data_IF_829160402056
#
_entry.id   IF_829160402056
#
_cell.length_a   1.000
_cell.length_b   1.000
_cell.length_c   1.000
_cell.angle_alpha   90.00
_cell.angle_beta   90.00
_cell.angle_gamma   90.00
#
_symmetry.space_group_name_H-M   'P 1'
#
loop_
_entity.id
_entity.type
_entity.pdbx_description
1 polymer ?
#
# COMPACT_ATOMS: atom_id res chain seq x y z
N UNK A 1 -24.99 34.72 20.97
CA UNK A 1 -25.01 33.55 21.87
C UNK A 1 -23.45 33.10 22.09
N UNK A 2 -23.60 33.37 23.41
CA UNK A 2 -21.80 32.68 23.21
C UNK A 2 -21.84 31.33 23.77
N UNK A 3 -21.27 30.07 23.13
CA UNK A 3 -21.04 29.04 23.99
C UNK A 3 -20.04 29.24 24.86
N UNK A 4 -20.71 28.68 26.10
CA UNK A 4 -19.38 28.57 27.28
C UNK A 4 -18.16 27.40 27.08
N UNK A 5 -17.29 27.47 26.92
CA UNK A 5 -15.97 26.96 27.15
C UNK A 5 -16.20 26.23 28.56
N UNK A 6 -15.90 25.11 28.47
CA UNK A 6 -15.53 24.14 29.63
C UNK A 6 -14.09 23.37 29.42
N UNK A 7 -13.49 23.69 30.54
CA UNK A 7 -11.91 23.21 30.80
C UNK A 7 -12.25 21.86 31.77
N UNK A 8 -11.75 20.47 31.08
CA UNK A 8 -11.48 19.28 31.11
C UNK A 8 -9.94 19.07 31.66
N UNK A 9 -9.59 19.02 32.93
CA UNK A 9 -8.00 18.28 32.83
C UNK A 9 -8.06 16.81 33.11
N UNK A 10 -7.30 16.18 32.33
CA UNK A 10 -6.82 14.57 32.54
C UNK A 10 -5.77 14.30 32.53
N UNK A 11 -5.18 13.12 32.34
CA UNK A 11 -3.74 12.82 32.59
C UNK A 11 -3.58 12.96 31.61
N UNK A 12 -3.97 13.62 30.08
CA UNK A 12 -3.21 13.27 29.02
C UNK A 12 -3.42 14.97 28.94
N UNK A 13 -3.69 16.15 29.67
CA UNK A 13 -3.63 17.24 29.41
C UNK A 13 -4.85 18.41 29.14
N UNK A 14 -4.85 19.28 29.20
CA UNK A 14 -6.07 20.14 28.83
C UNK A 14 -6.54 20.40 28.04
N UNK A 15 -7.86 20.41 28.10
CA UNK A 15 -8.85 20.31 27.09
C UNK A 15 -10.11 21.00 26.81
N UNK A 16 -10.60 21.93 25.78
CA UNK A 16 -11.79 22.80 25.78
C UNK A 16 -12.53 21.89 25.51
N UNK A 17 -13.93 21.93 25.82
CA UNK A 17 -15.11 21.79 25.23
C UNK A 17 -16.67 22.42 25.08
N UNK A 18 -17.29 22.33 23.99
CA UNK A 18 -18.21 22.97 24.55
C UNK A 18 -19.01 22.25 25.28
N UNK A 19 -20.37 22.67 25.35
CA UNK A 19 -21.40 22.34 26.06
C UNK A 19 -21.31 21.04 25.87
N UNK A 20 -22.20 20.54 24.58
CA UNK A 20 -22.33 19.44 24.07
C UNK A 20 -21.45 18.26 24.27
N UNK A 21 -20.46 18.13 24.28
CA UNK A 21 -18.86 17.67 24.43
C UNK A 21 -18.99 17.12 25.47
N UNK A 22 -18.83 18.24 26.20
CA UNK A 22 -18.89 18.36 27.53
C UNK A 22 -20.21 17.86 28.54
N UNK A 23 -21.17 17.87 27.97
CA UNK A 23 -22.15 16.98 28.71
C UNK A 23 -22.18 15.36 27.98
N UNK A 24 -21.34 14.95 27.11
CA UNK A 24 -21.49 13.85 26.05
C UNK A 24 -19.76 13.07 27.51
N UNK A 25 -19.00 13.97 27.40
CA UNK A 25 -18.08 13.49 28.41
C UNK A 25 -18.47 13.28 29.78
N UNK A 26 -19.04 14.06 30.80
CA UNK A 26 -19.81 13.59 31.77
C UNK A 26 -20.95 12.05 31.81
N UNK A 27 -21.44 11.81 30.68
CA UNK A 27 -22.24 10.83 30.47
C UNK A 27 -20.85 9.92 29.91
N UNK A 28 -20.08 9.70 29.93
CA UNK A 28 -19.08 8.91 29.14
C UNK A 28 -18.94 8.24 28.17
N UNK A 29 -19.97 8.92 27.66
CA UNK A 29 -19.70 8.88 26.16
C UNK A 29 -18.61 9.29 25.31
N UNK A 30 -18.27 10.85 25.26
CA UNK A 30 -16.95 10.73 24.87
C UNK A 30 -15.67 11.00 25.95
N UNK A 31 -15.04 10.08 24.76
CA UNK A 31 -13.64 9.74 25.46
C UNK A 31 -12.52 10.48 24.80
N UNK A 32 -11.63 11.19 25.83
CA UNK A 32 -10.11 12.42 25.38
C UNK A 32 -9.10 10.90 25.20
N UNK A 33 -9.17 10.86 23.64
CA UNK A 33 -7.91 9.98 23.67
C UNK A 33 -6.62 11.09 23.31
N UNK A 34 -5.60 10.59 22.96
CA UNK A 34 -4.10 11.22 22.55
C UNK A 34 -4.12 11.68 21.04
N UNK A 35 -4.23 12.64 20.72
CA UNK A 35 -4.83 12.66 19.14
C UNK A 35 -5.59 13.01 18.84
N UNK A 36 -6.98 13.60 19.17
CA UNK A 36 -8.00 13.91 19.25
C UNK A 36 -8.18 15.11 18.27
N UNK A 37 -7.43 16.25 18.79
CA UNK A 37 -7.32 17.20 17.95
C UNK A 37 -6.74 17.28 16.88
N UNK A 38 -6.10 16.28 16.49
CA UNK A 38 -5.39 15.85 15.15
C UNK A 38 -6.21 15.21 14.21
N UNK A 39 -7.16 14.43 14.68
CA UNK A 39 -8.36 14.00 13.93
C UNK A 39 -9.53 14.70 13.66
N UNK A 40 -9.43 16.12 14.67
CA UNK A 40 -10.45 16.83 13.83
C UNK A 40 -10.26 17.39 12.46
N UNK A 41 -8.74 17.90 12.80
CA UNK A 41 -8.00 18.51 11.64
C UNK A 41 -8.20 17.55 10.23
N UNK A 42 -7.69 16.26 10.81
CA UNK A 42 -7.30 15.33 9.61
C UNK A 42 -8.69 14.42 8.80
N UNK A 43 -9.62 14.76 9.70
CA UNK A 43 -10.68 14.34 9.59
C UNK A 43 -11.52 15.17 7.91
N UNK A 44 -11.06 16.62 8.27
CA UNK A 44 -11.42 17.81 7.26
C UNK A 44 -10.11 17.88 6.25
N UNK A 45 -9.10 17.64 6.63
CA UNK A 45 -7.91 17.64 5.57
C UNK A 45 -8.34 15.95 4.55
N UNK A 46 -8.57 14.81 5.27
CA UNK A 46 -8.87 13.78 4.30
C UNK A 46 -9.56 13.33 3.55
N UNK A 47 -10.46 14.52 3.59
CA UNK A 47 -11.95 14.60 2.25
C UNK A 47 -11.14 15.35 1.15
N UNK A 48 -10.27 15.09 0.80
CA UNK A 48 -10.03 15.19 -1.12
C UNK A 48 -10.87 14.18 -1.52
N UNK A 49 -11.80 14.45 -2.13
CA UNK A 49 -12.27 12.89 -2.80
C UNK A 49 -11.49 11.99 -3.69
N UNK A 50 -11.34 10.79 -3.35
CA UNK A 50 -10.46 10.26 -3.99
C UNK A 50 -11.09 9.91 -5.52
N UNK A 51 -10.18 10.78 -6.16
CA UNK A 51 -10.46 10.60 -7.70
C UNK A 51 -11.18 9.28 -8.13
N UNK A 52 -13.05 9.34 -8.40
CA UNK A 52 -13.36 7.74 -8.46
C UNK A 52 -12.82 7.82 -10.06
N UNK A 53 -11.82 6.79 -9.96
CA UNK A 53 -11.25 6.28 -11.21
C UNK A 53 -12.53 5.24 -12.03
N UNK A 54 -12.57 5.45 -12.70
CA UNK A 54 -13.57 5.36 -13.55
C UNK A 54 -13.34 3.99 -14.29
N UNK A 55 -13.31 2.43 -13.50
CA UNK A 55 -13.19 1.45 -13.95
C UNK A 55 -13.93 0.81 -15.52
N UNK A 56 -12.65 0.97 -16.67
CA UNK A 56 -13.55 0.71 -17.75
C UNK A 56 -13.59 -1.10 -17.72
N UNK A 57 -14.80 -2.18 -18.73
CA UNK A 57 -15.12 -2.91 -18.79
C UNK A 57 -13.73 -3.58 -19.41
N UNK A 58 -13.15 -3.02 -20.34
CA UNK A 58 -11.31 -3.32 -20.27
C UNK A 58 -10.60 -4.04 -19.13
N UNK A 59 -10.62 -2.94 -18.08
CA UNK A 59 -9.61 -3.09 -16.97
C UNK A 59 -10.40 -4.32 -16.24
N UNK A 60 -11.42 -4.70 -16.27
CA UNK A 60 -12.25 -5.56 -15.93
C UNK A 60 -12.08 -6.89 -16.12
N UNK A 61 -11.89 -6.85 -17.69
CA UNK A 61 -11.87 -8.14 -18.62
C UNK A 61 -10.03 -8.73 -18.36
N UNK A 62 -9.48 -7.58 -18.25
CA UNK A 62 -7.70 -7.80 -18.15
C UNK A 62 -7.62 -8.37 -16.52
N UNK A 63 -8.46 -7.68 -15.65
CA UNK A 63 -8.50 -8.18 -14.06
C UNK A 63 -8.61 -9.90 -14.10
N UNK A 64 -9.76 -10.52 -14.85
CA UNK A 64 -10.23 -12.46 -14.90
C UNK A 64 -9.60 -12.27 -15.68
N UNK A 65 -9.02 -11.87 -17.23
CA UNK A 65 -8.04 -12.95 -17.55
C UNK A 65 -6.83 -13.17 -16.52
N UNK A 66 -6.23 -12.12 -15.93
CA UNK A 66 -4.67 -12.54 -15.10
C UNK A 66 -4.62 -13.16 -14.05
N UNK A 67 -5.35 -14.29 -14.46
CA UNK A 67 -5.96 -15.40 -12.75
C UNK A 67 -4.74 -16.24 -12.38
N UNK A 68 -3.09 -16.53 -13.60
CA UNK A 68 -2.74 -17.25 -12.95
C UNK A 68 -0.71 -16.81 -12.69
N UNK A 69 -0.54 -16.15 -13.56
CA UNK A 69 0.37 -15.00 -13.33
C UNK A 69 0.46 -13.71 -14.02
N UNK A 70 -0.05 -12.71 -13.02
CA UNK A 70 -0.21 -11.46 -13.56
C UNK A 70 1.09 -10.97 -14.18
N UNK A 71 2.31 -11.21 -14.06
CA UNK A 71 3.16 -10.38 -13.88
C UNK A 71 3.80 -10.95 -15.87
N UNK A 72 3.49 -12.42 -15.52
CA UNK A 72 3.90 -12.63 -17.19
C UNK A 72 2.66 -11.94 -18.08
N UNK A 73 1.21 -12.27 -17.56
CA UNK A 73 0.60 -11.62 -18.35
C UNK A 73 0.32 -10.28 -18.60
N UNK A 74 0.72 -9.55 -17.79
CA UNK A 74 1.54 -7.40 -17.72
C UNK A 74 2.58 -7.80 -18.98
N UNK A 75 3.58 -8.45 -19.16
CA UNK A 75 4.44 -8.80 -19.91
C UNK A 75 4.01 -8.96 -21.04
N UNK A 76 3.03 -10.12 -21.49
CA UNK A 76 2.94 -10.32 -22.66
C UNK A 76 1.66 -9.34 -23.50
N UNK A 77 0.36 -8.42 -22.46
CA UNK A 77 -0.05 -7.95 -23.03
C UNK A 77 0.87 -6.97 -23.68
N UNK A 78 1.18 -6.03 -22.29
CA UNK A 78 1.70 -5.12 -22.73
C UNK A 78 3.22 -4.97 -22.92
N UNK A 79 3.65 -5.60 -23.58
CA UNK A 79 5.11 -5.83 -23.94
C UNK A 79 6.09 -4.11 -23.44
N UNK A 80 7.27 -4.08 -22.93
CA UNK A 80 7.87 -3.12 -23.09
C UNK A 80 7.83 -1.64 -21.82
N UNK A 81 5.62 -2.18 -21.35
CA UNK A 81 5.50 -1.35 -20.64
C UNK A 81 5.97 -1.23 -19.16
N UNK A 82 6.25 0.08 -18.14
CA UNK A 82 6.92 0.06 -17.17
C UNK A 82 5.61 -0.04 -16.17
N UNK A 83 5.63 -0.43 -15.92
CA UNK A 83 4.17 -0.84 -14.35
C UNK A 83 4.69 -0.69 -12.89
N UNK A 84 4.66 -0.07 -12.58
CA UNK A 84 4.53 0.45 -10.91
C UNK A 84 3.66 -0.60 -9.86
N UNK A 85 5.22 -1.53 -9.17
CA UNK A 85 4.34 -2.67 -8.13
C UNK A 85 3.23 -2.23 -7.70
N UNK A 86 2.12 -2.76 -7.91
CA UNK A 86 1.02 -2.34 -6.70
C UNK A 86 0.90 -2.70 -5.39
N UNK A 87 2.01 -2.39 -4.69
CA UNK A 87 2.23 -2.21 -3.03
C UNK A 87 1.19 -1.65 -2.24
N UNK A 88 0.84 -1.45 -1.36
CA UNK A 88 0.31 -0.58 -0.57
C UNK A 88 1.07 -0.91 1.16
N UNK A 89 0.71 0.02 2.07
CA UNK A 89 1.81 0.15 3.03
C UNK A 89 0.76 -0.96 4.18
N UNK A 90 -0.26 -1.52 4.09
CA UNK A 90 -1.48 -2.18 5.42
C UNK A 90 -0.64 -4.28 4.35
N UNK A 91 0.13 -3.94 3.38
CA UNK A 91 0.98 -5.14 2.97
C UNK A 91 2.60 -5.10 3.67
N UNK A 92 2.92 -4.10 4.16
CA UNK A 92 4.11 -3.87 4.80
C UNK A 92 4.54 -5.04 5.80
N UNK A 93 3.72 -5.51 6.88
CA UNK A 93 3.90 -6.57 7.60
C UNK A 93 4.03 -8.06 7.33
N UNK A 94 3.47 -8.38 6.12
CA UNK A 94 3.37 -9.80 5.38
C UNK A 94 4.37 -10.40 5.29
N UNK A 95 4.75 -11.44 5.65
CA UNK A 95 5.93 -12.60 5.75
C UNK A 95 5.85 -12.95 4.23
N UNK A 96 7.67 -13.29 3.93
CA UNK A 96 7.96 -13.54 2.41
C UNK A 96 7.45 -14.75 2.11
N UNK A 97 6.98 -15.56 2.92
CA UNK A 97 6.05 -16.86 2.98
C UNK A 97 5.23 -16.80 1.53
N UNK A 98 4.53 -15.43 1.65
CA UNK A 98 3.04 -15.38 0.82
C UNK A 98 3.68 -15.14 -0.67
N UNK A 99 5.09 -14.80 -1.08
CA UNK A 99 5.57 -14.65 -2.39
C UNK A 99 5.49 -15.78 -3.12
N UNK A 100 5.56 -17.32 -2.64
CA UNK A 100 5.57 -18.36 -2.98
C UNK A 100 7.28 -18.62 -3.88
N UNK A 101 8.48 -18.09 -3.30
CA UNK A 101 9.43 -18.71 -3.37
C UNK A 101 10.48 -19.60 -3.64
N UNK A 102 11.55 -20.16 -4.57
CA UNK A 102 11.99 -21.28 -4.15
C UNK A 102 12.89 -20.92 -2.81
N UNK A 103 13.04 -22.38 -2.53
CA UNK A 103 14.32 -21.94 -1.01
C UNK A 103 15.39 -21.75 -1.41
N UNK A 104 16.10 -21.55 -2.49
CA UNK A 104 17.34 -20.75 -2.90
C UNK A 104 16.92 -18.91 -2.81
N UNK A 105 15.72 -18.87 -3.38
CA UNK A 105 15.49 -17.49 -3.51
C UNK A 105 14.90 -16.34 -2.05
N UNK A 106 14.29 -17.42 -1.26
CA UNK A 106 13.64 -17.33 -0.07
C UNK A 106 15.35 -17.27 1.07
N UNK A 107 16.01 -18.26 1.15
CA UNK A 107 17.11 -18.35 1.92
C UNK A 107 18.13 -17.17 1.76
N UNK A 108 18.20 -16.57 0.49
CA UNK A 108 18.66 -15.08 -0.16
C UNK A 108 18.24 -14.16 0.57
N UNK A 109 16.83 -13.97 0.42
CA UNK A 109 16.34 -12.85 1.51
C UNK A 109 16.92 -13.05 3.28
N UNK A 110 16.10 -13.98 3.54
CA UNK A 110 16.97 -14.07 4.75
C UNK A 110 17.50 -13.71 5.38
N UNK A 111 18.81 -14.39 4.54
CA UNK A 111 20.61 -13.69 4.99
C UNK A 111 20.16 -12.27 5.01
N UNK A 112 19.97 -11.48 3.84
CA UNK A 112 19.68 -10.02 3.93
C UNK A 112 18.91 -9.44 4.75
N UNK A 113 18.22 -10.29 5.98
CA UNK A 113 17.06 -9.99 7.13
C UNK A 113 16.05 -9.10 6.16
N UNK A 114 15.88 -9.97 5.10
CA UNK A 114 14.29 -9.24 4.37
C UNK A 114 13.43 -10.41 4.09
N UNK A 115 12.82 -10.24 5.78
CA UNK A 115 11.06 -11.22 5.99
C UNK A 115 10.05 -11.05 5.84
N UNK A 116 9.82 -9.84 5.67
CA UNK A 116 8.24 -9.13 5.19
C UNK A 116 8.64 -8.25 3.96
N UNK A 117 7.34 -7.95 3.18
CA UNK A 117 6.77 -7.55 2.15
C UNK A 117 7.80 -5.88 2.52
N UNK A 118 7.38 -5.43 3.44
CA UNK A 118 8.18 -4.24 3.74
C UNK A 118 9.46 -4.15 3.16
N UNK A 119 10.57 -4.81 3.85
CA UNK A 119 12.39 -4.50 3.48
C UNK A 119 12.18 -5.12 2.32
N UNK A 120 11.81 -6.16 1.39
CA UNK A 120 11.95 -6.71 0.32
C UNK A 120 11.31 -5.57 -0.44
N UNK A 121 10.19 -4.54 -0.60
CA UNK A 121 10.28 -3.61 -1.33
C UNK A 121 11.61 -2.05 -1.24
N UNK A 122 11.87 -2.24 0.42
CA UNK A 122 13.04 -1.27 0.55
C UNK A 122 13.97 -1.69 -0.52
N UNK A 123 14.50 -3.02 -0.82
CA UNK A 123 15.99 -3.56 -1.44
C UNK A 123 15.52 -3.10 -2.50
N UNK A 124 14.12 -3.73 -3.29
CA UNK A 124 14.01 -3.73 -4.09
C UNK A 124 13.87 -1.36 -4.79
N UNK A 125 13.33 -1.53 -4.20
CA UNK A 125 13.83 0.23 -4.04
C UNK A 125 15.11 0.89 -4.66
N UNK A 126 16.04 0.24 -3.72
CA UNK A 126 17.29 0.35 -4.18
C UNK A 126 17.87 0.07 -5.45
N UNK A 127 18.75 1.10 -5.83
CA UNK A 127 19.73 1.00 -7.36
C UNK A 127 20.56 -0.28 -7.42
N UNK A 128 20.20 -1.76 -7.81
CA UNK A 128 21.16 -2.50 -7.64
C UNK A 128 20.82 -3.31 -6.18
N UNK A 129 19.76 -3.11 -5.51
CA UNK A 129 19.60 -3.56 -3.90
C UNK A 129 19.60 -5.29 -4.05
N UNK A 130 18.91 -5.55 -4.87
CA UNK A 130 18.90 -7.10 -4.70
C UNK A 130 20.21 -7.77 -5.43
N UNK A 131 21.19 -7.41 -6.32
CA UNK A 131 22.16 -7.49 -6.43
C UNK A 131 23.04 -7.63 -5.33
N UNK A 132 23.20 -6.77 -4.40
CA UNK A 132 24.47 -6.70 -3.08
C UNK A 132 23.75 -7.64 -2.16
N UNK A 133 22.89 -8.37 -2.37
CA UNK A 133 22.46 -9.35 -1.95
C UNK A 133 23.41 -10.71 -2.24
N UNK A 134 24.06 -11.18 -1.11
CA UNK A 134 25.35 -12.28 -1.42
C UNK A 134 24.57 -13.66 -2.21
N UNK A 135 25.63 -14.08 -2.68
CA UNK A 135 25.03 -15.33 -3.55
C UNK A 135 23.69 -15.62 -4.14
N UNK A 136 23.09 -14.25 -4.53
CA UNK A 136 21.71 -13.79 -5.36
C UNK A 136 22.43 -13.74 -6.95
N UNK A 137 21.74 -14.81 -7.71
CA UNK A 137 22.05 -14.84 -8.77
C UNK A 137 20.76 -14.41 -9.55
N UNK A 138 21.27 -13.89 -11.03
CA UNK A 138 20.23 -13.32 -11.90
C UNK A 138 18.59 -13.66 -11.95
N UNK A 139 18.98 -15.47 -12.19
CA UNK A 139 17.22 -16.10 -11.91
C UNK A 139 16.63 -15.86 -11.02
N UNK A 140 17.26 -15.95 -9.91
CA UNK A 140 16.76 -15.72 -8.17
C UNK A 140 16.15 -13.99 -7.63
N UNK A 141 17.00 -13.39 -8.39
CA UNK A 141 16.67 -11.81 -9.46
C UNK A 141 15.14 -11.90 -9.35
N UNK A 142 15.42 -12.15 -11.00
CA UNK A 142 14.06 -12.25 -11.69
C UNK A 142 12.97 -12.33 -11.11
N UNK A 143 13.17 -13.87 -9.99
CA UNK A 143 12.01 -14.60 -9.27
C UNK A 143 11.22 -14.05 -8.25
N UNK A 144 12.20 -12.75 -7.56
CA UNK A 144 11.85 -12.60 -6.18
C UNK A 144 11.45 -11.53 -6.83
N UNK A 145 11.70 -10.60 -8.15
CA UNK A 145 10.63 -9.20 -8.77
C UNK A 145 9.56 -9.90 -9.16
N UNK A 146 9.33 -10.98 -9.47
CA UNK A 146 8.45 -11.40 -10.19
C UNK A 146 7.06 -11.93 -9.08
N UNK A 147 7.44 -12.43 -7.81
CA UNK A 147 6.53 -13.06 -7.18
C UNK A 147 6.13 -11.96 -6.58
N UNK A 148 6.92 -11.26 -6.01
CA UNK A 148 6.74 -9.95 -5.37
C UNK A 148 5.80 -9.11 -5.95
N UNK A 149 5.81 -8.76 -6.87
CA UNK A 149 4.80 -7.94 -7.78
C UNK A 149 3.50 -9.10 -7.55
N UNK A 150 3.26 -10.16 -8.12
CA UNK A 150 1.92 -11.13 -8.05
C UNK A 150 1.86 -11.25 -6.32
N UNK A 151 2.45 -11.30 -5.75
CA UNK A 151 1.79 -11.50 -4.59
C UNK A 151 1.15 -10.30 -4.06
N UNK A 152 1.34 -9.06 -4.14
CA UNK A 152 0.78 -7.35 -4.22
C UNK A 152 -0.46 -7.50 -4.68
N UNK A 153 0.17 -8.05 -5.96
CA UNK A 153 -1.16 -7.98 -6.79
C UNK A 153 -2.45 -8.77 -6.23
N UNK A 154 -2.27 -10.25 -5.73
CA UNK A 154 -3.29 -10.87 -5.21
C UNK A 154 -3.67 -10.30 -3.57
N UNK A 155 -3.05 -9.14 -2.70
CA UNK A 155 -3.32 -9.26 -1.72
C UNK A 155 -4.05 -7.56 -2.44
N UNK A 156 -4.31 -7.52 -3.27
CA UNK A 156 -5.54 -6.31 -3.88
C UNK A 156 -6.82 -6.81 -3.83
N UNK A 157 -8.17 -5.96 -3.28
CA UNK A 157 -9.26 -6.43 -3.52
C UNK A 157 -9.92 -6.35 -4.82
N UNK A 158 -10.86 -7.07 -5.29
CA UNK A 158 -10.94 -6.82 -6.34
C UNK A 158 -11.67 -5.64 -7.07
N UNK A 159 -11.68 -4.72 -6.58
CA UNK A 159 -12.18 -3.02 -7.21
C UNK A 159 -10.62 -2.85 -7.30
N UNK A 160 -9.45 -2.76 -6.45
CA UNK A 160 -8.13 -2.48 -6.55
C UNK A 160 -7.43 -2.77 -7.80
N UNK A 161 -7.71 -4.50 -7.83
CA UNK A 161 -7.31 -4.79 -9.08
C UNK A 161 -7.46 -3.95 -10.21
N UNK A 162 -8.55 -4.32 -10.61
CA UNK A 162 -9.47 -3.36 -11.72
C UNK A 162 -9.27 -2.24 -11.86
N UNK A 163 -8.51 -1.03 -10.71
CA UNK A 163 -8.10 -0.05 -10.64
C UNK A 163 -6.75 0.47 -11.33
N UNK A 164 -6.20 -1.00 -10.22
CA UNK A 164 -4.89 -0.98 -11.14
C UNK A 164 -4.60 -1.20 -12.92
N UNK A 165 -5.80 -2.03 -13.36
CA UNK A 165 -5.41 -2.65 -14.77
C UNK A 165 -6.14 -0.91 -15.65
N UNK A 166 -6.54 -0.41 -14.55
CA UNK A 166 -7.00 0.79 -15.32
C UNK A 166 -6.06 1.95 -15.73
N UNK A 167 -5.41 1.88 -14.66
CA UNK A 167 -4.03 2.54 -14.64
C UNK A 167 -3.00 2.23 -15.32
N UNK A 168 -2.95 1.06 -15.53
CA UNK A 168 -1.94 0.24 -16.75
C UNK A 168 -2.34 0.72 -18.43
N UNK A 169 -3.76 0.82 -18.62
CA UNK A 169 -4.60 1.03 -19.44
C UNK A 169 -4.09 2.39 -19.92
N UNK A 170 -4.07 3.49 -19.12
CA UNK A 170 -4.31 5.36 -18.86
C UNK A 170 -2.57 5.62 -19.07
N UNK A 171 -2.24 4.49 -18.57
CA UNK A 171 -0.29 5.07 -18.06
C UNK A 171 0.39 4.73 -19.73
N UNK A 172 0.45 6.57 -20.36
CA UNK A 172 0.85 7.10 -21.68
C UNK A 172 2.69 6.50 -21.58
N UNK A 173 2.96 6.04 -22.67
CA UNK A 173 4.64 4.99 -22.22
C UNK A 173 5.77 6.47 -21.85
N UNK A 174 5.52 7.48 -21.84
CA UNK A 174 6.62 8.73 -21.50
C UNK A 174 6.85 9.13 -20.04
N UNK A 175 6.06 9.53 -19.18
CA UNK A 175 5.92 10.30 -18.11
C UNK A 175 6.35 9.78 -16.47
N UNK A 176 6.30 8.92 -16.20
CA UNK A 176 6.40 8.61 -14.95
C UNK A 176 7.55 7.87 -14.81
N UNK A 177 8.48 8.03 -13.06
CA UNK A 177 9.59 7.54 -12.61
C UNK A 177 9.07 6.35 -12.28
N UNK A 178 8.32 5.70 -13.17
CA UNK A 178 8.00 4.17 -12.53
C UNK A 178 9.54 3.19 -12.42
N UNK A 179 9.68 2.51 -11.21
CA UNK A 179 10.88 1.60 -11.15
C UNK A 179 10.91 0.27 -12.16
N UNK A 180 12.05 0.83 -13.51
CA UNK A 180 12.09 -0.03 -14.29
C UNK A 180 12.46 -1.59 -13.24
N UNK A 181 11.51 -2.27 -13.72
CA UNK A 181 12.02 -3.98 -13.67
C UNK A 181 12.80 -4.79 -14.20
#
# INVERSE_FOLDING_TARGET
MYSEQHIVKTRLGTFSLDDASYADYLEGKLWISWGAEKRSQTQQMAAKPRAQVNVSEEAIRLRDAARADVYLFLQETFPGKKVAVPYRERMSGLPIDEMSLSVRSSNALMRANAKTFGRVKEIIMVEDGLKRIRNLGVKSEKEIVRNFFSACYYQLSPTEQAVFWQRVIDAQPETETAFSL
#
